data_IF_596204013627
#
_entry.id   IF_596204013627
#
_cell.length_a   1.000
_cell.length_b   1.000
_cell.length_c   1.000
_cell.angle_alpha   90.00
_cell.angle_beta   90.00
_cell.angle_gamma   90.00
#
_symmetry.space_group_name_H-M   'P 1'
#
loop_
_entity.id
_entity.type
_entity.pdbx_description
1 polymer ?
#
# COMPACT_ATOMS: atom_id res chain seq x y z
N UNK A 1 65.46 -5.66 84.95
CA UNK A 1 64.62 -4.97 84.63
C UNK A 1 63.80 -5.30 83.27
N UNK A 2 62.52 -6.15 83.20
CA UNK A 2 61.65 -6.53 82.20
C UNK A 2 60.60 -5.72 82.46
N UNK A 3 60.14 -4.94 80.98
CA UNK A 3 59.59 -4.01 80.36
C UNK A 3 57.94 -4.51 79.97
N UNK A 4 56.85 -5.18 80.23
CA UNK A 4 56.11 -5.71 79.89
C UNK A 4 55.32 -4.66 78.95
N UNK A 5 54.77 -5.04 77.63
CA UNK A 5 54.54 -4.00 76.62
C UNK A 5 53.35 -4.75 76.66
N UNK A 6 52.07 -4.24 77.49
CA UNK A 6 50.26 -4.63 77.37
C UNK A 6 49.85 -4.30 75.69
N UNK A 7 49.58 -4.92 75.11
CA UNK A 7 49.05 -4.68 73.93
C UNK A 7 47.76 -4.76 74.20
N UNK A 8 47.25 -3.61 73.70
CA UNK A 8 45.25 -3.59 73.73
C UNK A 8 44.96 -3.95 72.27
N UNK A 9 44.34 -4.88 71.95
CA UNK A 9 43.46 -5.56 70.98
C UNK A 9 41.79 -4.83 71.30
N UNK A 10 42.19 -3.73 70.27
CA UNK A 10 40.91 -3.03 70.14
C UNK A 10 39.95 -3.89 69.44
N UNK A 11 39.14 -4.83 70.00
CA UNK A 11 37.63 -5.48 68.79
C UNK A 11 37.13 -4.38 68.11
N UNK A 12 37.11 -4.66 67.07
CA UNK A 12 36.29 -4.21 65.50
C UNK A 12 35.46 -5.10 66.08
N UNK A 13 34.00 -4.38 65.88
CA UNK A 13 32.55 -4.75 66.55
C UNK A 13 32.25 -4.69 64.64
N UNK A 14 32.44 -6.11 64.23
CA UNK A 14 32.01 -6.12 62.82
C UNK A 14 30.47 -5.89 62.80
N UNK A 15 30.15 -5.16 62.47
CA UNK A 15 28.68 -4.55 62.54
C UNK A 15 27.62 -5.56 61.49
N UNK A 16 27.47 -6.88 62.00
CA UNK A 16 26.38 -8.13 60.85
C UNK A 16 25.31 -7.86 60.59
N UNK A 17 25.39 -6.96 59.18
CA UNK A 17 24.52 -6.84 58.03
C UNK A 17 23.62 -8.19 57.86
N UNK A 18 22.18 -8.35 58.70
CA UNK A 18 21.78 -9.68 59.01
C UNK A 18 22.01 -10.04 57.62
N UNK A 19 22.18 -11.30 57.22
CA UNK A 19 22.15 -11.99 55.75
C UNK A 19 20.37 -12.14 54.99
N UNK A 20 19.72 -11.76 56.31
CA UNK A 20 18.35 -11.65 55.86
C UNK A 20 17.64 -10.03 55.40
N UNK A 21 18.72 -9.12 55.94
CA UNK A 21 18.52 -8.20 55.23
C UNK A 21 18.35 -7.42 53.46
N UNK A 22 19.95 -8.46 53.53
CA UNK A 22 20.26 -8.57 51.48
C UNK A 22 19.47 -8.96 51.28
N UNK A 23 18.85 -9.86 51.80
CA UNK A 23 18.50 -11.01 50.69
C UNK A 23 16.68 -10.45 50.30
N UNK A 24 16.45 -9.58 51.62
CA UNK A 24 15.24 -8.97 51.18
C UNK A 24 15.01 -7.77 50.21
N UNK A 25 16.64 -7.50 50.13
CA UNK A 25 16.94 -5.65 49.28
C UNK A 25 17.29 -6.30 48.16
N UNK A 26 18.09 -7.15 47.67
CA UNK A 26 18.16 -8.39 46.44
C UNK A 26 16.47 -8.62 45.65
N UNK A 27 15.86 -9.43 46.74
CA UNK A 27 14.69 -9.49 46.05
C UNK A 27 14.08 -8.71 45.20
N UNK A 28 13.69 -7.52 46.11
CA UNK A 28 13.12 -6.31 45.60
C UNK A 28 13.38 -5.04 44.66
N UNK A 29 14.86 -5.28 44.88
CA UNK A 29 15.50 -4.74 43.07
C UNK A 29 15.39 -5.61 42.11
N UNK A 30 15.03 -6.93 42.38
CA UNK A 30 14.56 -7.84 40.99
C UNK A 30 13.43 -7.55 40.89
N UNK A 31 12.41 -7.52 41.98
CA UNK A 31 11.18 -7.09 41.15
C UNK A 31 10.72 -6.14 40.27
N UNK A 32 11.76 -4.86 41.13
CA UNK A 32 11.66 -3.74 40.11
C UNK A 32 11.79 -3.50 38.64
N UNK A 33 13.23 -4.36 38.56
CA UNK A 33 13.76 -4.65 37.26
C UNK A 33 13.15 -5.56 36.47
N UNK A 34 12.11 -6.25 36.70
CA UNK A 34 10.79 -7.19 36.00
C UNK A 34 10.18 -5.94 35.80
N UNK A 35 9.62 -5.52 36.68
CA UNK A 35 8.42 -4.50 36.14
C UNK A 35 8.57 -3.00 34.67
N UNK A 36 9.77 -2.88 35.00
CA UNK A 36 10.84 -1.88 34.09
C UNK A 36 10.78 -2.39 33.05
N UNK A 37 11.07 -3.67 33.10
CA UNK A 37 11.50 -4.64 31.67
C UNK A 37 10.09 -4.62 31.12
N UNK A 38 9.01 -5.05 31.69
CA UNK A 38 7.62 -5.30 31.11
C UNK A 38 7.04 -4.55 30.25
N UNK A 39 7.55 -2.95 31.54
CA UNK A 39 6.68 -1.81 31.02
C UNK A 39 7.39 -1.56 29.57
N UNK A 40 8.55 -1.64 29.59
CA UNK A 40 9.09 -1.67 28.14
C UNK A 40 9.00 -1.73 26.91
N UNK A 41 8.67 -3.73 26.82
CA UNK A 41 8.35 -4.20 26.10
C UNK A 41 6.60 -3.81 25.81
N UNK A 42 5.57 -3.43 26.62
CA UNK A 42 4.39 -2.62 26.39
C UNK A 42 4.19 -1.79 25.72
N UNK A 43 5.41 -0.86 26.12
CA UNK A 43 5.83 0.76 25.12
C UNK A 43 6.22 0.38 23.28
N UNK A 44 6.62 -0.56 23.67
CA UNK A 44 7.34 -1.24 21.73
C UNK A 44 6.68 -1.49 21.30
N UNK A 45 5.63 -2.35 21.79
CA UNK A 45 3.95 -3.21 21.43
C UNK A 45 3.37 -2.43 20.96
N UNK A 46 2.78 -0.80 21.77
CA UNK A 46 1.81 0.02 21.44
C UNK A 46 2.56 0.70 20.55
N UNK A 47 3.77 1.29 20.41
CA UNK A 47 4.33 2.00 19.18
C UNK A 47 4.31 1.16 17.62
N UNK A 48 4.95 -0.08 18.04
CA UNK A 48 5.03 -0.66 16.55
C UNK A 48 3.49 -0.90 16.25
N UNK A 49 2.41 -1.26 17.21
CA UNK A 49 1.46 -1.00 16.32
C UNK A 49 0.20 0.31 15.83
N UNK A 50 1.20 1.22 16.45
CA UNK A 50 0.74 2.59 15.84
C UNK A 50 1.57 3.11 14.79
N UNK A 51 2.44 2.72 14.64
CA UNK A 51 2.89 2.74 13.78
C UNK A 51 2.85 1.87 12.01
N UNK A 52 2.81 0.65 12.13
CA UNK A 52 1.64 0.02 11.29
C UNK A 52 0.25 0.23 10.81
N UNK A 53 -0.21 0.83 11.76
CA UNK A 53 -1.65 1.27 11.45
C UNK A 53 -1.64 3.00 10.65
N UNK A 54 -0.33 3.33 11.22
CA UNK A 54 -0.30 4.76 10.08
C UNK A 54 0.14 4.67 9.04
N UNK A 55 1.20 3.48 8.81
CA UNK A 55 1.60 3.08 6.96
C UNK A 55 0.44 2.75 6.82
N UNK A 56 -0.36 1.89 7.20
CA UNK A 56 -1.85 1.23 6.50
C UNK A 56 -2.61 2.55 6.23
N UNK A 57 -2.72 3.40 6.86
CA UNK A 57 -3.28 4.17 6.90
C UNK A 57 -3.35 5.50 5.59
N UNK A 58 -2.01 5.75 5.74
CA UNK A 58 -1.42 6.32 4.31
C UNK A 58 -1.23 5.60 2.87
N UNK A 59 -0.88 4.27 2.94
CA UNK A 59 -0.92 3.18 1.78
C UNK A 59 -2.78 3.52 1.16
N UNK A 60 -3.54 3.57 1.71
CA UNK A 60 -5.20 3.55 1.83
C UNK A 60 -5.37 4.75 1.19
N UNK A 61 -4.97 5.98 1.63
CA UNK A 61 -5.09 7.27 1.08
C UNK A 61 -4.59 7.40 -0.22
N UNK A 62 -3.12 7.04 -0.75
CA UNK A 62 -2.28 7.05 -1.66
C UNK A 62 -2.84 6.38 -2.72
N UNK A 63 -3.67 4.87 -2.31
CA UNK A 63 -4.38 3.90 -3.03
C UNK A 63 -5.62 4.88 -3.87
N UNK A 64 -6.08 5.57 -3.05
CA UNK A 64 -7.09 6.02 -3.08
C UNK A 64 -6.97 7.54 -4.09
N UNK A 65 -5.96 7.87 -3.77
CA UNK A 65 -5.37 9.32 -4.79
C UNK A 65 -5.29 8.77 -6.26
N UNK A 66 -4.52 7.38 -5.93
CA UNK A 66 -4.10 6.79 -7.50
C UNK A 66 -5.66 6.42 -8.29
N UNK A 67 -6.37 6.04 -7.72
CA UNK A 67 -7.51 5.34 -8.23
C UNK A 67 -8.92 6.68 -8.46
N UNK A 68 -8.73 8.08 -7.77
CA UNK A 68 -9.41 8.98 -8.49
C UNK A 68 -9.05 10.05 -9.25
N UNK A 69 -7.44 10.07 -9.66
CA UNK A 69 -6.65 10.02 -10.64
C UNK A 69 -6.89 9.00 -11.93
N UNK A 70 -6.70 8.22 -11.53
CA UNK A 70 -7.27 7.15 -12.71
C UNK A 70 -8.87 7.11 -13.39
N UNK A 71 -9.73 7.20 -12.58
CA UNK A 71 -11.00 7.60 -13.01
C UNK A 71 -11.46 9.02 -13.64
N UNK A 72 -10.82 10.16 -13.40
CA UNK A 72 -10.74 11.38 -14.47
C UNK A 72 -9.88 10.80 -15.54
N UNK A 73 -8.71 10.19 -15.74
CA UNK A 73 -8.62 10.21 -17.00
C UNK A 73 -9.06 9.36 -17.92
N UNK A 74 -9.85 8.53 -17.29
CA UNK A 74 -10.38 7.40 -17.89
C UNK A 74 -11.96 7.80 -18.31
N UNK A 75 -12.55 8.48 -17.01
CA UNK A 75 -14.12 9.93 -17.90
C UNK A 75 -13.88 10.55 -18.35
N UNK A 76 -12.58 11.44 -18.47
CA UNK A 76 -12.72 13.26 -18.41
C UNK A 76 -11.87 13.08 -19.78
N UNK A 77 -10.46 12.38 -19.96
CA UNK A 77 -9.30 13.01 -20.63
C UNK A 77 -9.32 11.71 -22.12
N UNK A 78 -9.82 10.83 -21.43
CA UNK A 78 -9.67 9.90 -22.87
C UNK A 78 -10.52 9.17 -23.05
N UNK A 79 -11.89 9.36 -22.01
CA UNK A 79 -13.10 9.34 -22.63
C UNK A 79 -13.21 7.69 -22.98
N UNK A 80 -12.95 6.84 -22.09
CA UNK A 80 -12.70 5.12 -22.25
C UNK A 80 -13.94 4.65 -22.56
N UNK A 81 -15.00 5.55 -21.95
CA UNK A 81 -16.35 5.30 -22.06
C UNK A 81 -17.42 4.75 -23.33
N UNK A 82 -17.17 6.19 -24.00
CA UNK A 82 -17.40 5.91 -25.22
C UNK A 82 -17.25 4.78 -26.11
N UNK A 83 -16.09 4.24 -26.06
CA UNK A 83 -16.28 3.41 -27.16
C UNK A 83 -16.12 2.24 -25.68
N UNK A 84 -15.83 1.75 -24.93
CA UNK A 84 -15.63 0.62 -23.76
C UNK A 84 -17.32 0.43 -22.89
N UNK A 85 -18.25 1.07 -23.28
CA UNK A 85 -19.40 0.79 -22.59
C UNK A 85 -20.80 0.77 -23.37
N UNK A 86 -21.74 -0.22 -23.45
CA UNK A 86 -22.66 -0.32 -24.17
C UNK A 86 -23.93 1.24 -23.88
N UNK A 87 -24.20 1.08 -25.60
CA UNK A 87 -25.17 2.43 -25.13
C UNK A 87 -26.40 1.66 -24.78
N UNK A 88 -27.83 2.45 -24.66
CA UNK A 88 -28.92 2.49 -24.54
C UNK A 88 -29.71 2.71 -25.56
N UNK A 89 -31.16 2.09 -25.33
CA UNK A 89 -31.83 2.36 -26.52
C UNK A 89 -32.03 3.71 -27.09
N UNK A 90 -31.73 5.10 -26.50
CA UNK A 90 -31.74 6.06 -26.79
C UNK A 90 -30.47 6.91 -27.03
N UNK A 91 -29.57 5.79 -27.33
CA UNK A 91 -28.53 6.02 -27.71
C UNK A 91 -27.34 6.67 -26.65
N UNK A 92 -27.84 6.64 -25.62
CA UNK A 92 -27.11 7.26 -24.64
C UNK A 92 -26.11 6.47 -23.51
N UNK A 93 -24.93 6.56 -23.32
CA UNK A 93 -23.66 5.41 -22.27
C UNK A 93 -24.68 5.02 -21.17
N UNK A 94 -24.99 3.08 -21.44
CA UNK A 94 -25.53 2.55 -20.11
C UNK A 94 -24.82 2.64 -19.29
N UNK A 95 -24.68 3.50 -18.24
CA UNK A 95 -23.73 3.16 -16.98
C UNK A 95 -23.86 2.76 -16.01
N UNK A 96 -25.05 1.49 -16.38
CA UNK A 96 -25.11 0.21 -15.78
C UNK A 96 -24.17 -0.80 -16.08
N UNK A 97 -23.43 -0.51 -17.10
CA UNK A 97 -23.02 -1.23 -17.53
C UNK A 97 -21.84 -0.75 -18.08
N UNK A 98 -21.22 0.19 -17.17
CA UNK A 98 -20.29 1.07 -17.22
C UNK A 98 -18.29 -0.06 -17.50
N UNK A 99 -17.98 0.50 -18.79
CA UNK A 99 -16.67 -0.15 -19.16
C UNK A 99 -16.98 -1.44 -19.59
N UNK A 100 -18.06 -2.23 -19.82
CA UNK A 100 -18.72 -4.06 -20.03
C UNK A 100 -18.43 -4.37 -21.19
N UNK A 101 -17.73 -3.43 -22.42
CA UNK A 101 -17.49 -3.64 -23.64
C UNK A 101 -18.73 -3.15 -24.53
N UNK A 102 -18.53 -2.76 -25.71
CA UNK A 102 -19.67 -2.49 -26.66
C UNK A 102 -19.29 -3.03 -28.13
N UNK A 103 -19.94 -3.07 -29.07
CA UNK A 103 -20.09 -3.08 -30.30
C UNK A 103 -19.60 -1.31 -30.88
N UNK A 104 -18.38 -1.22 -31.59
CA UNK A 104 -18.07 0.12 -32.10
C UNK A 104 -19.80 0.56 -32.90
N UNK A 105 -19.83 1.77 -32.69
CA UNK A 105 -21.46 2.30 -32.95
C UNK A 105 -21.03 3.32 -34.30
N UNK A 106 -20.32 3.39 -35.08
CA UNK A 106 -19.90 4.43 -36.01
C UNK A 106 -19.05 3.53 -37.14
N UNK A 107 -18.68 3.54 -38.14
CA UNK A 107 -18.13 3.70 -39.36
C UNK A 107 -17.03 4.69 -39.99
N UNK A 108 -16.05 4.41 -40.12
CA UNK A 108 -15.20 5.36 -40.97
C UNK A 108 -15.82 5.69 -42.12
N UNK A 109 -15.28 7.32 -42.23
CA UNK A 109 -15.97 7.67 -44.07
C UNK A 109 -15.59 6.81 -45.22
N UNK A 110 -13.71 6.24 -44.79
CA UNK A 110 -13.39 5.22 -45.84
C UNK A 110 -12.99 4.08 -45.11
N UNK A 111 -12.74 3.13 -46.12
CA UNK A 111 -12.13 1.73 -46.04
C UNK A 111 -10.74 1.84 -44.98
N UNK A 112 -10.94 1.23 -43.41
CA UNK A 112 -9.40 1.54 -42.94
C UNK A 112 -9.02 0.01 -42.12
N UNK A 113 -8.13 -0.10 -43.16
CA UNK A 113 -7.82 -1.87 -42.82
C UNK A 113 -7.49 -2.18 -41.29
N UNK A 114 -7.78 -2.85 -40.66
CA UNK A 114 -7.87 -3.63 -39.47
C UNK A 114 -9.52 -3.05 -38.35
N UNK A 115 -10.06 -2.03 -38.77
CA UNK A 115 -10.98 -1.41 -37.67
C UNK A 115 -11.97 -2.38 -37.28
N UNK A 116 -11.41 -2.51 -36.01
CA UNK A 116 -12.63 -2.79 -34.95
C UNK A 116 -13.70 -2.85 -34.81
N UNK A 117 -14.73 -4.01 -34.65
CA UNK A 117 -16.14 -3.66 -34.59
C UNK A 117 -16.52 -3.67 -33.05
N UNK A 118 -16.19 -4.28 -32.24
CA UNK A 118 -16.33 -4.12 -30.76
C UNK A 118 -14.87 -3.57 -30.20
N UNK A 119 -15.31 -2.67 -28.77
CA UNK A 119 -14.43 -2.70 -27.88
C UNK A 119 -14.49 -3.38 -26.70
N UNK A 120 -13.63 -3.88 -26.15
CA UNK A 120 -13.65 -5.39 -24.65
C UNK A 120 -13.68 -4.63 -23.72
N UNK A 121 -13.98 -5.70 -23.01
CA UNK A 121 -14.44 -5.17 -21.12
C UNK A 121 -13.34 -4.58 -21.04
N UNK A 122 -13.01 -4.21 -19.91
CA UNK A 122 -11.93 -2.82 -19.19
C UNK A 122 -12.48 -2.95 -17.96
N UNK A 123 -13.47 -2.72 -17.96
CA UNK A 123 -13.69 -2.90 -16.19
C UNK A 123 -13.38 -4.66 -15.33
N UNK A 124 -12.78 -4.03 -14.39
CA UNK A 124 -12.04 -5.53 -13.14
C UNK A 124 -11.37 -6.28 -14.38
N UNK A 125 -9.82 -5.16 -14.72
CA UNK A 125 -8.94 -6.26 -15.02
C UNK A 125 -8.50 -7.43 -14.37
N UNK A 126 -8.05 -8.15 -15.68
CA UNK A 126 -7.94 -9.77 -14.90
C UNK A 126 -6.16 -9.16 -14.17
N UNK A 127 -5.77 -10.24 -12.90
CA UNK A 127 -4.50 -10.18 -12.13
C UNK A 127 -3.35 -10.48 -13.81
N UNK A 128 -2.48 -9.56 -13.22
CA UNK A 128 -1.28 -10.03 -14.02
C UNK A 128 -1.29 -8.82 -15.39
N UNK A 129 -1.99 -8.21 -15.96
CA UNK A 129 -2.23 -7.55 -17.23
C UNK A 129 -1.52 -6.08 -17.18
N UNK A 130 -1.46 -5.65 -15.73
CA UNK A 130 -1.41 -4.29 -15.41
C UNK A 130 -0.15 -3.79 -16.43
N UNK A 131 0.72 -4.15 -16.52
CA UNK A 131 2.14 -4.11 -16.86
C UNK A 131 2.00 -3.97 -18.64
N UNK A 132 1.00 -5.09 -19.03
CA UNK A 132 0.90 -4.86 -20.68
C UNK A 132 -0.31 -3.51 -20.88
N UNK A 133 -1.16 -3.11 -19.93
CA UNK A 133 -1.99 -2.22 -19.98
C UNK A 133 -0.82 -0.90 -19.79
N UNK A 134 -0.11 -0.66 -18.90
CA UNK A 134 0.57 0.89 -18.77
C UNK A 134 1.44 0.50 -20.21
N UNK A 135 2.09 -0.13 -20.69
CA UNK A 135 2.60 -0.08 -22.32
C UNK A 135 1.93 0.13 -22.81
N UNK A 136 0.75 -0.33 -23.21
CA UNK A 136 -0.16 0.06 -24.52
C UNK A 136 -0.68 1.47 -24.49
N UNK A 137 -0.88 2.15 -23.10
CA UNK A 137 -0.98 3.58 -22.59
C UNK A 137 -0.17 4.59 -22.71
N UNK A 138 0.79 3.86 -22.67
CA UNK A 138 2.26 5.28 -22.42
C UNK A 138 3.00 4.88 -23.99
N UNK A 139 2.72 3.61 -24.88
CA UNK A 139 3.77 3.55 -25.98
C UNK A 139 3.03 3.00 -27.35
N UNK A 140 1.45 3.51 -27.47
CA UNK A 140 0.73 2.84 -27.71
C UNK A 140 0.69 1.77 -28.83
N UNK A 141 1.26 0.45 -28.08
CA UNK A 141 1.97 -0.77 -28.59
C UNK A 141 1.53 -1.39 -27.74
N UNK A 142 0.68 -2.85 -28.33
CA UNK A 142 0.89 -4.09 -27.23
C UNK A 142 1.74 -5.06 -27.18
N UNK A 143 2.23 -5.73 -26.16
CA UNK A 143 3.54 -6.79 -26.12
C UNK A 143 4.13 -7.36 -27.31
N UNK A 144 2.88 -7.65 -28.45
CA UNK A 144 3.51 -8.41 -29.71
C UNK A 144 4.14 -7.60 -30.45
N UNK A 145 4.13 -6.07 -30.36
CA UNK A 145 4.71 -4.29 -30.69
C UNK A 145 3.83 -4.41 -31.55
N UNK A 146 2.27 -4.34 -32.02
CA UNK A 146 1.17 -3.97 -32.62
C UNK A 146 0.56 -3.16 -32.24
N UNK A 147 0.61 -2.07 -32.89
CA UNK A 147 -0.28 -0.39 -32.35
C UNK A 147 -2.39 -1.01 -32.02
N UNK A 148 -2.53 -0.65 -30.90
CA UNK A 148 -3.91 -0.76 -31.00
C UNK A 148 -5.08 -0.84 -32.41
N UNK A 149 -5.94 -1.63 -32.79
CA UNK A 149 -7.18 -1.54 -33.54
C UNK A 149 -7.55 -0.07 -33.90
N UNK A 150 -7.37 0.70 -34.60
CA UNK A 150 -8.88 1.53 -34.88
C UNK A 150 -10.33 1.21 -34.49
N UNK A 151 -11.05 2.15 -34.19
CA UNK A 151 -10.93 3.50 -33.83
C UNK A 151 -10.05 3.24 -32.29
N UNK A 152 -9.47 2.51 -31.80
CA UNK A 152 -8.82 3.34 -30.73
C UNK A 152 -7.68 4.02 -30.91
N UNK A 153 -7.72 5.28 -29.85
CA UNK A 153 -6.73 5.82 -29.89
C UNK A 153 -5.36 5.83 -29.65
N UNK A 154 -4.18 6.08 -30.41
CA UNK A 154 -2.95 5.78 -29.65
C UNK A 154 -1.96 6.50 -28.97
N UNK A 155 -2.68 6.46 -27.61
CA UNK A 155 -1.90 6.73 -26.26
C UNK A 155 -0.97 6.63 -26.06
N UNK A 156 -0.09 7.84 -25.85
CA UNK A 156 1.02 8.37 -25.00
C UNK A 156 1.43 9.09 -23.36
N UNK A 157 0.49 8.58 -22.56
CA UNK A 157 -0.02 8.82 -21.29
C UNK A 157 1.74 8.60 -20.74
N UNK A 158 2.08 9.91 -19.94
CA UNK A 158 2.58 9.48 -18.74
C UNK A 158 2.46 8.11 -18.24
N UNK A 159 3.62 7.80 -17.58
CA UNK A 159 3.26 6.71 -16.90
C UNK A 159 2.54 6.43 -15.72
N UNK A 160 2.53 7.88 -15.11
CA UNK A 160 2.02 7.66 -13.46
C UNK A 160 0.54 8.12 -13.52
N UNK A 161 -0.27 8.52 -14.96
CA UNK A 161 -1.47 8.56 -15.23
C UNK A 161 -1.68 7.07 -15.77
N UNK A 162 -1.22 6.38 -16.92
CA UNK A 162 -1.28 4.83 -17.04
C UNK A 162 -1.63 4.24 -15.47
N UNK A 163 -0.71 4.03 -14.76
CA UNK A 163 -1.24 3.18 -13.66
C UNK A 163 -2.17 3.55 -12.82
N UNK A 164 -2.55 5.11 -12.88
CA UNK A 164 -4.01 5.43 -12.40
C UNK A 164 -5.14 5.04 -13.32
N UNK A 165 -4.67 4.93 -14.05
CA UNK A 165 -5.61 4.24 -15.07
C UNK A 165 -5.87 2.53 -14.57
N UNK A 166 -5.22 1.99 -14.66
CA UNK A 166 -4.96 0.60 -14.13
C UNK A 166 -5.74 0.69 -13.22
N UNK A 167 -5.38 1.44 -11.82
CA UNK A 167 -5.66 0.78 -10.51
C UNK A 167 -7.44 1.51 -10.68
N UNK A 168 -7.76 2.08 -11.22
CA UNK A 168 -9.24 2.65 -11.29
C UNK A 168 -10.02 1.65 -12.14
N UNK A 169 -9.50 0.83 -13.19
CA UNK A 169 -10.15 -0.03 -13.75
C UNK A 169 -9.99 -1.52 -13.08
N UNK A 170 -9.46 -1.56 -12.37
CA UNK A 170 -9.67 -2.92 -11.19
C UNK A 170 -10.18 -2.74 -9.97
N UNK A 171 -10.33 -1.43 -9.72
CA UNK A 171 -11.38 -0.85 -8.78
C UNK A 171 -12.90 -1.20 -9.16
N UNK A 172 -12.94 -1.36 -10.42
CA UNK A 172 -14.91 -1.48 -10.77
C UNK A 172 -14.88 -3.15 -10.74
#
# INVERSE_FOLDING_TARGET
MRKDSKWNARAVRRTGVSATLILSIALQLGAVVLMLAAGRAQLTFAQENKQKQSQASSKARDAAKLIARGKYVVEGLAACGDCHTPRNKDGDIDRTKWLAGAPVFYEPAQSVPGWAISAPRIAGLPPGRDAEIITLLTTATWRDGKAPRPPMPRFHMKREDAEAVVAYLKSL
#
